data_IF_645839222106
#
_entry.id   IF_645839222106
#
_cell.length_a   1.000
_cell.length_b   1.000
_cell.length_c   1.000
_cell.angle_alpha   90.00
_cell.angle_beta   90.00
_cell.angle_gamma   90.00
#
_symmetry.space_group_name_H-M   'P 1'
#
loop_
_entity.id
_entity.type
_entity.pdbx_description
1 polymer ?
#
# COMPACT_ATOMS: atom_id res chain seq x y z
N UNK A 1 -29.23 15.36 35.47
CA UNK A 1 -29.38 15.59 34.03
C UNK A 1 -30.26 15.17 33.12
N UNK A 2 -31.71 15.40 32.77
CA UNK A 2 -32.52 15.21 31.86
C UNK A 2 -32.14 14.87 30.23
N UNK A 3 -31.94 13.79 29.85
CA UNK A 3 -31.56 13.28 28.65
C UNK A 3 -31.96 14.47 27.43
N UNK A 4 -31.47 15.02 26.56
CA UNK A 4 -32.28 15.29 25.44
C UNK A 4 -32.46 14.56 24.45
N UNK A 5 -33.47 14.78 23.71
CA UNK A 5 -34.26 14.16 23.17
C UNK A 5 -33.72 14.47 21.58
N UNK A 6 -33.52 13.52 20.89
CA UNK A 6 -33.19 13.74 19.46
C UNK A 6 -33.70 13.23 18.62
N UNK A 7 -34.85 12.51 18.75
CA UNK A 7 -35.87 11.59 17.48
C UNK A 7 -36.23 12.85 16.06
N UNK A 8 -36.10 14.03 16.32
CA UNK A 8 -36.44 14.75 15.67
C UNK A 8 -35.20 16.06 14.71
N UNK A 9 -34.10 15.15 14.85
CA UNK A 9 -32.89 16.39 14.20
C UNK A 9 -32.92 15.56 12.48
N UNK A 10 -33.44 16.83 12.00
CA UNK A 10 -32.96 16.40 10.41
C UNK A 10 -31.60 16.95 9.89
N UNK A 11 -30.71 15.91 9.48
CA UNK A 11 -29.77 16.16 9.16
C UNK A 11 -29.78 16.34 7.54
N UNK A 12 -29.24 17.53 7.09
CA UNK A 12 -29.12 17.74 5.67
C UNK A 12 -27.71 17.16 5.58
N UNK A 13 -27.85 16.24 4.61
CA UNK A 13 -26.62 15.45 4.15
C UNK A 13 -26.32 16.01 2.65
N UNK A 14 -25.21 16.75 2.65
CA UNK A 14 -24.45 17.27 1.68
C UNK A 14 -23.81 16.14 0.87
N UNK A 15 -24.71 15.40 -0.36
CA UNK A 15 -24.69 14.04 -0.99
C UNK A 15 -23.56 14.25 -2.25
N UNK A 16 -23.16 15.94 -2.07
CA UNK A 16 -21.66 15.80 -3.15
C UNK A 16 -20.30 15.44 -2.73
N UNK A 17 -19.94 14.83 -2.60
CA UNK A 17 -18.27 14.71 -2.44
C UNK A 17 -18.06 14.85 -3.41
N UNK A 18 -16.73 16.31 -3.92
CA UNK A 18 -16.09 16.45 -5.13
C UNK A 18 -15.09 15.69 -4.77
N UNK A 19 -15.17 13.84 -4.79
CA UNK A 19 -14.17 13.05 -4.95
C UNK A 19 -14.75 12.38 -6.19
N UNK A 20 -13.16 12.04 -7.34
CA UNK A 20 -13.18 11.71 -8.50
C UNK A 20 -13.14 10.12 -8.22
N UNK A 21 -13.82 9.70 -7.10
CA UNK A 21 -13.81 8.53 -6.58
C UNK A 21 -15.23 8.37 -6.23
N UNK A 22 -15.99 7.00 -6.64
CA UNK A 22 -17.38 6.67 -5.83
C UNK A 22 -16.56 6.18 -4.72
N UNK A 23 -17.08 6.38 -3.30
CA UNK A 23 -16.76 5.67 -2.27
C UNK A 23 -16.94 4.38 -2.70
N UNK A 24 -16.00 3.52 -2.93
CA UNK A 24 -15.91 1.95 -3.08
C UNK A 24 -16.22 0.93 -1.93
N UNK A 25 -16.80 1.61 -0.77
CA UNK A 25 -16.98 1.17 0.39
C UNK A 25 -16.30 0.24 1.08
N UNK A 26 -14.88 1.17 0.67
CA UNK A 26 -13.60 0.44 1.07
C UNK A 26 -13.38 1.40 2.45
N UNK A 27 -14.04 0.94 3.45
CA UNK A 27 -13.80 0.93 4.72
C UNK A 27 -12.69 -0.04 5.15
N UNK A 28 -11.82 0.28 6.09
CA UNK A 28 -11.01 -0.59 6.38
C UNK A 28 -11.54 -1.26 7.37
N UNK A 29 -12.46 -2.14 7.17
CA UNK A 29 -13.28 -3.32 8.03
C UNK A 29 -14.57 -3.93 7.06
N UNK A 30 -14.97 -3.36 5.54
CA UNK A 30 -16.23 -4.28 5.06
C UNK A 30 -15.39 -5.47 4.07
N UNK A 31 -16.09 -6.77 4.08
CA UNK A 31 -15.95 -7.68 3.71
C UNK A 31 -16.05 -7.65 2.11
N UNK A 32 -15.55 -8.08 1.18
CA UNK A 32 -14.78 -9.01 1.11
C UNK A 32 -12.93 -8.96 1.12
N UNK A 33 -13.04 -7.43 1.67
CA UNK A 33 -11.78 -6.83 2.05
C UNK A 33 -11.69 -6.69 3.11
N UNK A 34 -12.12 -7.52 4.37
CA UNK A 34 -12.01 -8.25 5.32
C UNK A 34 -10.68 -8.77 5.59
N UNK A 35 -11.27 -9.76 4.47
CA UNK A 35 -11.25 -11.38 4.97
C UNK A 35 -10.11 -12.02 3.73
N UNK A 36 -9.30 -11.31 3.31
CA UNK A 36 -8.58 -12.33 1.88
C UNK A 36 -6.91 -11.90 2.68
N UNK A 37 -6.37 -12.70 2.35
CA UNK A 37 -4.93 -12.35 2.49
C UNK A 37 -3.83 -11.40 1.54
N UNK A 38 -4.85 -10.43 0.71
CA UNK A 38 -4.61 -9.45 -0.11
C UNK A 38 -4.92 -8.10 -0.04
N UNK A 39 -5.63 -7.93 0.85
CA UNK A 39 -5.74 -6.32 1.31
C UNK A 39 -5.13 -6.28 2.73
N UNK A 40 -4.68 -7.53 3.66
CA UNK A 40 -3.90 -7.10 4.78
C UNK A 40 -2.54 -7.11 4.90
N UNK A 41 -2.12 -6.19 5.52
CA UNK A 41 -0.76 -6.49 5.95
C UNK A 41 -0.35 -7.34 6.77
N UNK A 42 0.44 -8.55 5.87
CA UNK A 42 1.06 -10.30 6.74
C UNK A 42 1.98 -10.14 6.34
N UNK A 43 2.99 -9.94 8.00
CA UNK A 43 4.18 -9.96 8.00
C UNK A 43 4.45 -11.74 7.56
N UNK A 44 5.45 -11.95 7.14
CA UNK A 44 6.15 -12.86 7.69
C UNK A 44 7.14 -12.68 8.45
N UNK A 45 7.45 -13.74 10.15
CA UNK A 45 8.06 -13.40 10.63
C UNK A 45 9.22 -14.82 10.77
N UNK A 46 10.74 -14.27 10.38
CA UNK A 46 11.57 -12.94 10.38
C UNK A 46 11.39 -12.46 8.96
N UNK A 47 11.23 -10.90 9.26
CA UNK A 47 11.18 -9.76 7.96
C UNK A 47 13.02 -10.46 6.81
N UNK A 48 12.71 -10.69 5.74
CA UNK A 48 13.52 -11.05 5.30
C UNK A 48 14.36 -10.09 4.54
N UNK A 49 15.79 -10.06 5.58
CA UNK A 49 16.74 -9.24 5.62
C UNK A 49 17.64 -8.89 4.13
N UNK A 50 17.88 -8.18 3.69
CA UNK A 50 18.60 -8.14 2.08
C UNK A 50 20.05 -7.30 2.10
N UNK A 51 20.50 -7.87 2.54
CA UNK A 51 22.04 -6.82 2.41
C UNK A 51 22.36 -6.49 1.04
N UNK A 52 22.23 -5.30 0.24
CA UNK A 52 22.22 -4.68 -0.60
C UNK A 52 23.87 -4.06 -0.17
N UNK A 53 25.14 -4.35 -1.08
CA UNK A 53 26.55 -3.58 -1.08
C UNK A 53 26.79 -2.64 -2.19
N UNK A 54 25.71 -2.41 -2.82
CA UNK A 54 25.52 -1.32 -3.59
C UNK A 54 24.45 -0.25 -3.44
N UNK A 55 24.94 0.94 -3.91
CA UNK A 55 24.38 2.23 -3.22
C UNK A 55 23.30 1.98 -4.62
N UNK A 56 22.13 1.40 -4.46
CA UNK A 56 20.76 1.60 -4.89
C UNK A 56 20.09 3.17 -4.38
N UNK A 57 20.87 4.22 -4.74
CA UNK A 57 19.75 5.79 -5.05
C UNK A 57 18.97 5.41 -5.84
N UNK A 58 17.49 4.92 -5.60
CA UNK A 58 16.47 4.99 -6.43
C UNK A 58 16.66 6.42 -5.81
N UNK A 59 16.15 7.80 -6.95
CA UNK A 59 15.81 9.22 -6.53
C UNK A 59 14.80 9.01 -5.88
N UNK A 60 14.87 10.07 -4.16
CA UNK A 60 13.46 10.04 -3.80
C UNK A 60 12.46 11.05 -4.76
N UNK A 61 11.51 10.53 -5.32
CA UNK A 61 10.56 11.20 -6.06
C UNK A 61 9.40 11.28 -4.66
N UNK A 62 8.12 12.06 -5.27
CA UNK A 62 7.07 12.17 -4.73
C UNK A 62 6.48 10.69 -4.59
N UNK A 63 5.94 10.22 -3.31
CA UNK A 63 5.15 9.09 -3.05
C UNK A 63 3.73 8.90 -4.38
N UNK A 64 3.27 10.18 -4.66
CA UNK A 64 2.21 10.08 -5.62
C UNK A 64 2.59 9.44 -7.24
N UNK A 65 4.14 10.16 -7.21
CA UNK A 65 4.50 9.87 -8.84
C UNK A 65 5.26 8.31 -9.04
N UNK A 66 5.73 8.17 -7.93
CA UNK A 66 6.79 6.78 -7.70
C UNK A 66 4.98 5.59 -7.55
N UNK A 67 4.19 5.85 -7.24
CA UNK A 67 3.38 5.02 -7.32
C UNK A 67 2.48 4.92 -8.97
N UNK A 68 2.82 6.08 -9.60
CA UNK A 68 1.45 6.00 -11.08
C UNK A 68 2.73 5.28 -11.85
N UNK A 69 4.37 5.47 -11.69
CA UNK A 69 5.26 4.74 -12.53
C UNK A 69 5.27 3.36 -12.42
N UNK A 70 5.28 2.63 -11.38
CA UNK A 70 5.25 1.40 -10.92
C UNK A 70 3.67 1.11 -11.35
N UNK A 71 2.58 1.60 -11.39
CA UNK A 71 1.42 0.70 -11.62
C UNK A 71 1.51 0.72 -13.64
N UNK A 72 2.01 2.40 -14.10
CA UNK A 72 1.99 1.93 -15.34
C UNK A 72 3.16 1.13 -16.17
N UNK A 73 4.65 1.02 -15.16
CA UNK A 73 5.49 -0.29 -15.38
C UNK A 73 4.92 -1.61 -15.47
N UNK A 74 4.01 -2.17 -14.54
CA UNK A 74 3.68 -3.15 -14.25
C UNK A 74 2.47 -3.45 -15.11
N UNK A 75 1.58 -2.64 -15.72
CA UNK A 75 0.41 -2.90 -16.60
C UNK A 75 0.97 -2.50 -18.17
N UNK A 76 2.43 -2.08 -18.49
CA UNK A 76 2.67 -2.90 -19.50
C UNK A 76 3.32 -3.88 -19.78
N UNK A 77 4.34 -4.50 -18.50
CA UNK A 77 4.71 -6.22 -18.10
C UNK A 77 3.64 -6.81 -18.46
N UNK A 78 2.44 -6.56 -17.61
CA UNK A 78 1.26 -7.36 -17.66
C UNK A 78 0.82 -7.68 -19.76
N UNK A 79 0.70 -6.70 -19.81
CA UNK A 79 0.26 -6.52 -21.20
C UNK A 79 0.89 -7.40 -21.89
N UNK A 80 2.38 -7.32 -22.16
CA UNK A 80 3.37 -7.72 -23.00
C UNK A 80 3.27 -9.42 -22.83
N UNK A 81 3.01 -9.78 -21.48
CA UNK A 81 3.25 -11.32 -21.02
C UNK A 81 1.82 -12.23 -21.24
N UNK A 82 0.53 -11.39 -21.63
CA UNK A 82 -0.76 -11.51 -21.73
C UNK A 82 -0.73 -11.93 -23.48
N UNK A 83 0.10 -11.17 -24.10
CA UNK A 83 0.52 -11.23 -25.55
C UNK A 83 1.18 -12.45 -26.08
N UNK A 84 2.10 -12.63 -24.89
CA UNK A 84 2.72 -14.00 -24.71
C UNK A 84 2.24 -15.37 -24.50
N UNK A 85 1.23 -15.08 -24.23
CA UNK A 85 0.13 -16.59 -23.58
C UNK A 85 0.10 -16.51 -22.26
N UNK A 86 1.06 -16.16 -21.35
CA UNK A 86 1.23 -15.96 -20.09
C UNK A 86 -0.29 -15.84 -19.19
N UNK A 87 -0.87 -16.61 -18.37
CA UNK A 87 -1.89 -16.04 -17.02
C UNK A 87 -1.47 -15.26 -16.28
N UNK A 88 -2.49 -14.62 -15.74
CA UNK A 88 -2.13 -13.18 -14.90
C UNK A 88 -1.25 -14.21 -13.53
N UNK A 89 -2.16 -15.27 -13.13
CA UNK A 89 -1.87 -15.92 -11.97
C UNK A 89 -0.51 -16.18 -12.28
N UNK A 90 0.57 -16.43 -13.19
CA UNK A 90 2.00 -16.83 -13.02
C UNK A 90 2.48 -15.66 -12.71
N UNK A 91 1.97 -14.22 -13.38
CA UNK A 91 3.09 -12.81 -13.61
C UNK A 91 2.70 -12.34 -12.58
N UNK A 92 1.80 -12.36 -11.62
CA UNK A 92 0.77 -10.87 -10.40
C UNK A 92 2.30 -11.35 -9.63
N UNK A 93 2.57 -12.57 -8.98
CA UNK A 93 3.31 -12.62 -7.89
C UNK A 93 5.14 -13.00 -7.94
N UNK A 94 5.32 -12.37 -9.54
CA UNK A 94 6.45 -12.30 -9.69
C UNK A 94 6.75 -10.70 -9.82
N UNK A 95 6.41 -9.64 -9.11
CA UNK A 95 5.96 -8.18 -9.75
C UNK A 95 6.30 -7.74 -8.18
N UNK A 96 7.16 -7.30 -8.04
CA UNK A 96 7.39 -6.82 -6.62
C UNK A 96 7.56 -5.25 -6.65
N UNK A 97 7.10 -4.21 -5.58
CA UNK A 97 7.41 -2.62 -5.51
C UNK A 97 8.58 -2.85 -5.02
N UNK A 98 9.33 -1.92 -5.68
CA UNK A 98 10.38 -1.68 -4.44
C UNK A 98 10.49 -0.33 -4.39
N UNK A 99 10.28 0.44 -3.44
CA UNK A 99 10.58 1.54 -3.06
C UNK A 99 11.67 2.40 -1.91
N UNK A 100 12.18 3.28 -2.06
CA UNK A 100 13.27 4.01 -1.06
C UNK A 100 12.18 4.88 -0.33
N UNK A 101 12.69 4.40 1.53
CA UNK A 101 12.32 5.02 2.32
C UNK A 101 12.15 6.30 2.29
N UNK A 102 11.36 7.79 2.66
CA UNK A 102 11.15 9.25 2.68
C UNK A 102 11.94 9.70 3.78
N UNK A 103 11.68 10.96 4.13
CA UNK A 103 11.81 11.63 5.74
C UNK A 103 10.10 11.45 6.55
N UNK A 104 9.24 11.57 4.99
CA UNK A 104 8.21 11.71 5.90
C UNK A 104 7.29 10.23 6.94
N UNK A 105 7.27 9.96 7.70
CA UNK A 105 6.71 8.76 7.83
C UNK A 105 5.22 8.20 7.73
N UNK A 106 4.24 9.36 8.17
CA UNK A 106 2.97 9.08 7.76
C UNK A 106 3.09 8.78 6.26
N UNK A 107 3.41 9.60 5.84
CA UNK A 107 3.74 9.48 4.04
C UNK A 107 3.91 7.95 3.31
N UNK A 108 4.94 7.66 3.64
CA UNK A 108 5.05 6.80 3.34
C UNK A 108 4.75 5.32 4.06
N UNK A 109 3.86 4.94 5.04
CA UNK A 109 3.09 3.86 5.75
C UNK A 109 2.18 4.21 4.29
N UNK A 110 1.34 5.60 4.49
CA UNK A 110 0.07 5.71 3.69
C UNK A 110 0.66 5.02 2.60
N UNK A 111 2.09 5.41 1.70
CA UNK A 111 2.16 4.86 0.07
C UNK A 111 1.86 3.38 0.02
N UNK A 112 2.61 2.74 0.98
CA UNK A 112 2.79 1.25 0.83
C UNK A 112 0.84 1.29 0.80
N UNK A 113 0.50 1.17 2.03
CA UNK A 113 -1.25 1.35 1.93
C UNK A 113 -2.31 1.24 0.71
N UNK A 114 -1.61 2.91 0.07
CA UNK A 114 -2.56 3.10 -1.22
C UNK A 114 -2.04 2.01 -1.92
N UNK A 115 -0.44 1.39 -2.17
CA UNK A 115 0.17 0.93 -3.11
C UNK A 115 -0.69 -0.43 -3.56
N UNK A 116 -1.29 -1.31 -2.52
CA UNK A 116 -1.76 -1.96 -2.15
C UNK A 116 -3.24 -1.90 -3.01
N UNK A 117 -3.66 -1.01 -2.46
CA UNK A 117 -5.13 -1.13 -2.68
C UNK A 117 -5.15 -0.77 -4.27
N UNK A 118 -4.26 0.10 -4.57
CA UNK A 118 -4.21 0.36 -6.09
C UNK A 118 -3.81 -1.17 -6.80
N UNK A 119 -2.92 -2.26 -6.34
CA UNK A 119 -2.38 -3.02 -7.17
C UNK A 119 -3.48 -4.42 -7.24
N UNK A 120 -4.49 -3.87 -6.56
CA UNK A 120 -5.46 -5.00 -6.08
C UNK A 120 -6.47 -4.18 -7.44
N UNK A 121 -6.85 -3.42 -7.38
CA UNK A 121 -7.69 -2.56 -8.14
C UNK A 121 -7.22 -2.63 -9.53
N UNK A 122 -5.81 -2.30 -10.13
CA UNK A 122 -5.59 -2.68 -11.05
C UNK A 122 -5.49 -4.48 -11.75
N UNK A 123 -5.47 -5.31 -10.95
CA UNK A 123 -5.35 -6.66 -11.04
C UNK A 123 -6.81 -6.98 -11.73
N UNK A 124 -7.58 -6.52 -10.75
CA UNK A 124 -9.28 -6.86 -10.93
C UNK A 124 -9.66 -7.04 -11.87
N UNK A 125 -9.19 -6.22 -13.26
CA UNK A 125 -9.72 -6.14 -14.17
C UNK A 125 -8.63 -7.13 -15.55
N UNK A 126 -8.28 -8.12 -14.31
CA UNK A 126 -7.79 -9.51 -15.51
C UNK A 126 -8.90 -10.38 -15.09
N UNK A 127 -9.01 -10.42 -13.98
CA UNK A 127 -10.39 -11.25 -13.90
C UNK A 127 -9.32 -12.37 -13.32
N UNK A 128 -8.33 -12.54 -12.12
CA UNK A 128 -7.58 -13.41 -11.60
C UNK A 128 -8.21 -14.68 -11.64
N UNK A 129 -8.11 -15.94 -11.17
CA UNK A 129 -8.36 -16.98 -11.09
C UNK A 129 -8.05 -17.32 -9.13
N UNK A 130 -6.57 -16.75 -9.10
CA UNK A 130 -5.70 -17.36 -7.55
C UNK A 130 -5.92 -15.84 -6.89
N UNK A 131 -6.12 -15.77 -5.76
CA UNK A 131 -6.24 -14.95 -4.78
C UNK A 131 -4.82 -14.13 -4.30
N UNK A 132 -3.78 -15.25 -4.56
CA UNK A 132 -2.64 -15.02 -4.39
C UNK A 132 -1.78 -13.67 -5.38
N UNK A 133 -2.61 -13.24 -6.35
CA UNK A 133 -2.37 -12.32 -7.37
C UNK A 133 -2.60 -10.70 -7.09
N UNK A 134 -3.86 -10.90 -6.37
CA UNK A 134 -3.82 -9.66 -5.82
C UNK A 134 -2.93 -8.89 -4.56
N UNK A 135 -1.92 -9.78 -4.29
CA UNK A 135 -0.94 -9.66 -3.09
C UNK A 135 0.10 -9.00 -4.03
N UNK A 136 0.17 -7.82 -3.47
CA UNK A 136 1.63 -6.84 -3.82
C UNK A 136 2.55 -7.09 -2.84
N UNK A 137 4.05 -7.88 -3.15
CA UNK A 137 5.06 -7.75 -2.50
C UNK A 137 5.71 -6.08 -2.64
N UNK A 138 6.43 -5.73 -0.87
CA UNK A 138 7.19 -4.23 -1.39
C UNK A 138 8.43 -5.02 -0.78
N UNK A 139 9.56 -4.20 -1.86
CA UNK A 139 10.48 -4.04 -0.86
C UNK A 139 11.50 -2.66 -0.32
N UNK A 140 11.48 -2.55 0.90
CA UNK A 140 11.59 -1.00 1.16
C UNK A 140 13.45 -0.89 1.25
N UNK A 141 14.02 -0.06 0.79
CA UNK A 141 15.22 0.48 0.91
C UNK A 141 15.06 1.23 2.21
N UNK A 142 15.93 1.57 2.85
CA UNK A 142 16.52 2.09 3.98
C UNK A 142 17.63 2.71 4.10
N UNK A 143 17.64 3.83 4.94
CA UNK A 143 19.44 4.25 4.47
C UNK A 143 19.45 4.52 6.23
N UNK A 144 18.31 5.06 7.17
CA UNK A 144 18.73 5.14 8.63
C UNK A 144 17.73 3.97 9.26
N UNK A 145 18.08 3.54 10.54
CA UNK A 145 17.22 2.40 11.22
C UNK A 145 15.54 3.04 11.78
N UNK A 146 15.61 4.57 12.17
CA UNK A 146 14.03 4.88 11.49
C UNK A 146 13.49 4.96 10.61
N UNK A 147 14.20 4.49 9.69
CA UNK A 147 13.20 4.79 8.10
C UNK A 147 12.86 3.15 7.97
N UNK A 148 13.20 2.22 8.80
CA UNK A 148 12.78 0.86 8.67
C UNK A 148 11.76 0.79 9.63
N UNK A 149 11.41 1.69 10.61
CA UNK A 149 10.24 1.53 11.69
C UNK A 149 9.07 1.77 10.56
N UNK A 150 9.72 2.53 9.41
CA UNK A 150 7.95 3.39 8.86
C UNK A 150 8.31 2.02 7.65
N UNK A 151 8.72 1.74 7.22
CA UNK A 151 8.59 0.70 6.52
C UNK A 151 8.13 -0.68 7.18
N UNK A 152 8.56 -1.23 8.24
CA UNK A 152 7.65 -2.42 9.03
C UNK A 152 6.17 -1.83 9.34
N UNK A 153 5.78 -0.57 9.39
CA UNK A 153 4.75 -0.21 10.00
C UNK A 153 4.16 -0.25 8.66
N UNK A 154 4.76 -0.13 7.36
CA UNK A 154 4.07 0.18 5.85
C UNK A 154 3.66 -1.10 5.44
N UNK A 155 4.23 -1.88 6.35
CA UNK A 155 4.11 -3.05 5.55
C UNK A 155 4.65 -4.30 4.79
N UNK A 156 6.19 -3.74 4.41
CA UNK A 156 7.13 -4.02 3.47
C UNK A 156 7.27 -5.99 4.07
N UNK A 157 7.44 -6.34 3.21
CA UNK A 157 8.07 -7.98 3.22
C UNK A 157 9.26 -8.22 3.53
N UNK A 158 10.27 -7.50 2.35
CA UNK A 158 11.55 -6.95 2.75
C UNK A 158 12.11 -5.90 3.09
N UNK A 159 13.30 -5.81 3.83
CA UNK A 159 13.86 -4.83 3.84
C UNK A 159 15.52 -4.83 3.08
N UNK A 160 15.90 -3.62 2.79
CA UNK A 160 16.91 -3.77 2.08
C UNK A 160 17.80 -2.68 2.74
N UNK A 161 18.48 -2.87 3.14
CA UNK A 161 19.59 -1.94 4.60
C UNK A 161 21.01 -2.20 4.26
N UNK A 162 22.11 -1.49 4.25
CA UNK A 162 23.59 -1.25 4.62
C UNK A 162 23.94 -2.16 5.99
N UNK A 163 23.28 -1.71 7.22
CA UNK A 163 23.33 -2.16 8.36
C UNK A 163 21.58 -2.56 8.80
N UNK A 164 22.44 -3.41 10.29
CA UNK A 164 21.30 -4.10 10.95
C UNK A 164 20.27 -3.66 11.70
N UNK A 165 20.81 -2.46 12.55
CA UNK A 165 20.47 -1.70 13.83
C UNK A 165 18.73 -1.80 13.16
N UNK A 166 18.12 -2.49 12.65
CA UNK A 166 16.61 -2.23 12.65
C UNK A 166 16.39 -3.48 13.14
N UNK A 167 16.91 -4.41 13.21
CA UNK A 167 16.82 -5.91 14.10
C UNK A 167 16.07 -5.28 15.46
N UNK A 168 16.47 -4.14 16.34
CA UNK A 168 16.07 -4.08 17.71
C UNK A 168 14.59 -3.80 17.37
N UNK A 169 13.90 -2.85 16.51
CA UNK A 169 12.47 -2.96 16.41
C UNK A 169 11.71 -4.48 16.43
N UNK A 170 12.02 -5.32 15.77
CA UNK A 170 12.04 -6.61 15.46
C UNK A 170 11.73 -7.16 17.19
N UNK A 171 13.14 -7.35 17.85
CA UNK A 171 13.39 -8.29 19.11
C UNK A 171 12.97 -7.83 20.60
N UNK A 172 13.05 -5.90 20.23
CA UNK A 172 12.67 -5.72 21.25
C UNK A 172 11.41 -4.67 21.39
N UNK A 173 11.02 -4.03 20.58
CA UNK A 173 9.81 -3.51 20.58
C UNK A 173 8.39 -4.24 19.83
N UNK A 174 8.72 -5.40 19.69
CA UNK A 174 7.82 -6.57 19.10
C UNK A 174 6.78 -5.78 17.98
N UNK A 175 7.01 -4.60 17.12
CA UNK A 175 6.09 -3.83 16.69
C UNK A 175 5.44 -5.18 15.52
N UNK A 176 5.92 -6.44 15.41
CA UNK A 176 5.60 -7.56 14.33
C UNK A 176 4.03 -7.79 15.07
N UNK A 177 4.22 -8.08 16.35
CA UNK A 177 2.61 -8.51 16.80
C UNK A 177 1.24 -7.58 16.49
N UNK A 178 1.14 -6.51 16.10
CA UNK A 178 -0.03 -6.05 15.32
C UNK A 178 0.08 -5.83 14.53
N UNK A 179 -0.58 -6.26 12.94
CA UNK A 179 -1.06 -6.33 11.55
C UNK A 179 -1.66 -4.70 11.79
N UNK A 180 -1.00 -3.93 10.79
CA UNK A 180 -1.73 -2.39 10.51
C UNK A 180 -1.76 -1.54 11.88
N UNK A 181 -1.32 -1.46 12.79
CA UNK A 181 -1.73 -0.85 13.88
C UNK A 181 -2.05 0.76 13.76
N UNK A 182 -2.04 1.53 12.29
CA UNK A 182 -2.43 2.73 12.32
C UNK A 182 -3.83 2.73 11.19
N UNK A 183 -4.30 0.98 11.00
CA UNK A 183 -5.62 0.97 10.97
C UNK A 183 -6.64 1.89 11.25
N UNK A 184 -7.33 2.60 10.66
CA UNK A 184 -8.54 3.90 11.80
C UNK A 184 -8.11 5.00 12.45
N UNK A 185 -6.56 5.46 12.27
CA UNK A 185 -6.30 6.45 12.27
C UNK A 185 -6.89 7.21 10.90
N UNK A 186 -7.46 8.58 11.95
CA UNK A 186 -8.19 9.89 10.81
C UNK A 186 -7.56 10.42 9.81
N UNK A 187 -5.77 10.29 10.73
CA UNK A 187 -5.08 11.05 9.90
C UNK A 187 -4.10 10.42 8.67
N UNK A 188 -4.11 9.12 9.09
CA UNK A 188 -3.09 8.33 7.95
C UNK A 188 -4.07 7.67 6.99
N UNK A 189 -5.46 7.55 7.09
CA UNK A 189 -6.36 6.70 6.18
C UNK A 189 -7.38 8.37 5.08
N UNK A 190 -6.89 9.72 5.81
CA UNK A 190 -7.12 10.50 4.59
C UNK A 190 -6.01 10.73 3.67
N UNK A 191 -4.58 10.79 4.38
CA UNK A 191 -3.19 10.73 3.42
C UNK A 191 -3.16 10.11 2.17
N UNK A 192 -3.86 8.61 2.93
CA UNK A 192 -3.54 7.17 2.04
C UNK A 192 -4.43 7.65 0.73
N UNK A 193 -5.96 7.89 1.39
CA UNK A 193 -7.13 8.24 0.18
C UNK A 193 -6.68 9.21 -0.71
N UNK A 194 -5.66 10.13 -0.04
CA UNK A 194 -5.30 11.43 -1.09
C UNK A 194 -4.05 10.95 -1.93
N UNK A 195 -3.28 10.29 -1.36
CA UNK A 195 -1.61 9.30 -2.23
C UNK A 195 -2.61 8.95 -3.30
N UNK A 196 -3.28 7.44 -2.84
CA UNK A 196 -4.36 6.91 -4.25
C UNK A 196 -4.83 7.41 -4.81
N UNK A 197 -5.81 8.44 -4.91
CA UNK A 197 -6.61 9.03 -5.84
C UNK A 197 -5.41 9.80 -6.73
N UNK A 198 -4.93 10.77 -5.87
CA UNK A 198 -3.62 11.45 -7.02
C UNK A 198 -2.97 10.46 -7.50
N UNK A 199 -1.78 9.75 -7.10
CA UNK A 199 -1.14 8.46 -8.06
C UNK A 199 -2.22 7.98 -9.01
N UNK A 200 -3.62 7.58 -8.94
CA UNK A 200 -4.20 6.71 -9.83
C UNK A 200 -4.82 8.12 -11.02
N UNK A 201 -4.41 9.31 -10.89
CA UNK A 201 -5.03 10.41 -11.86
C UNK A 201 -3.80 10.47 -12.32
N UNK A 202 -2.47 10.66 -12.24
CA UNK A 202 -1.51 10.66 -12.48
C UNK A 202 -1.34 9.01 -13.35
N UNK A 203 -1.44 8.20 -12.61
CA UNK A 203 -1.29 6.88 -13.57
C UNK A 203 -2.12 7.12 -14.94
N UNK A 204 -3.39 7.56 -14.79
CA UNK A 204 -4.67 7.28 -15.97
C UNK A 204 -3.64 8.41 -17.22
N UNK A 205 -3.21 9.42 -16.69
CA UNK A 205 -3.01 10.77 -17.39
C UNK A 205 -1.57 9.77 -18.23
N UNK A 206 -1.22 9.08 -17.71
CA UNK A 206 0.11 8.68 -18.44
C UNK A 206 -0.16 7.37 -19.22
N UNK A 207 -0.91 6.41 -19.16
CA UNK A 207 -1.45 5.60 -19.94
C UNK A 207 -2.63 5.78 -20.89
N UNK A 208 -3.11 6.96 -20.70
CA UNK A 208 -4.26 7.49 -21.99
C UNK A 208 -3.73 8.50 -22.98
#
# INVERSE_FOLDING_TARGET
>A
MKRKDFSNIKIEVKNEKDSYFEHEDYIAGVSPNLRGIHSTMYFQTPLETKISTDTLTKENTTPEIELSTFLAESLSHIRKNIEANYTIDTIAPQLTFETKIGKNHFDEIAKMRAARMLWSKLIKQFNPKNQRSFALTINATVDAPFDAFQAILGGCQSIISKDKDYLFFEEEIEILKTIDPWAGSTYVEKITEKIANKSWFLFKKTTI
#
